data_IF_386051288521
#
_entry.id   IF_386051288521
#
_cell.length_a   1.000
_cell.length_b   1.000
_cell.length_c   1.000
_cell.angle_alpha   90.00
_cell.angle_beta   90.00
_cell.angle_gamma   90.00
#
_symmetry.space_group_name_H-M   'P 1'
#
loop_
_entity.id
_entity.type
_entity.pdbx_description
1 polymer ?
#
# COMPACT_ATOMS: atom_id res chain seq x y z
N UNK A 1 -51.81 18.13 -36.66
CA UNK A 1 -51.93 16.85 -37.03
C UNK A 1 -50.81 15.74 -36.58
N UNK A 2 -50.81 15.71 -34.56
CA UNK A 2 -51.46 14.22 -34.80
C UNK A 2 -50.06 13.10 -34.75
N UNK A 3 -49.27 12.24 -34.48
CA UNK A 3 -49.65 11.43 -33.22
C UNK A 3 -48.77 11.52 -31.90
N UNK A 4 -49.50 11.71 -30.65
CA UNK A 4 -48.92 11.03 -29.72
C UNK A 4 -49.28 9.52 -29.32
N UNK A 5 -48.68 8.51 -29.20
CA UNK A 5 -48.95 7.31 -28.81
C UNK A 5 -48.17 6.69 -27.33
N UNK A 6 -49.51 7.31 -26.83
CA UNK A 6 -49.44 6.51 -25.07
C UNK A 6 -49.47 5.45 -25.08
N UNK A 7 -48.92 4.85 -24.53
CA UNK A 7 -48.78 2.56 -24.05
C UNK A 7 -48.88 3.13 -22.88
N UNK A 8 -50.12 2.88 -22.39
CA UNK A 8 -50.19 2.11 -20.94
C UNK A 8 -49.45 0.76 -20.15
N UNK A 9 -49.75 1.47 -19.21
CA UNK A 9 -49.11 0.37 -18.05
C UNK A 9 -49.53 -0.85 -17.80
N UNK A 10 -49.06 -2.23 -17.82
CA UNK A 10 -49.43 -3.28 -17.62
C UNK A 10 -47.99 -4.28 -16.79
N UNK A 11 -47.88 -3.83 -15.50
CA UNK A 11 -47.90 -5.15 -14.91
C UNK A 11 -48.62 -5.61 -14.90
N UNK A 12 -48.56 -7.47 -14.81
CA UNK A 12 -47.48 -8.01 -13.87
C UNK A 12 -47.31 -9.56 -14.22
N UNK A 13 -46.44 -9.49 -13.51
CA UNK A 13 -45.94 -11.42 -12.94
C UNK A 13 -44.56 -11.74 -12.23
N UNK A 14 -44.98 -11.84 -10.92
CA UNK A 14 -43.86 -13.12 -10.04
C UNK A 14 -43.81 -14.21 -10.87
N UNK A 15 -42.46 -14.18 -11.54
CA UNK A 15 -41.89 -15.57 -11.68
C UNK A 15 -40.78 -16.19 -10.77
N UNK A 16 -41.71 -16.92 -9.87
CA UNK A 16 -40.72 -18.10 -8.99
C UNK A 16 -40.33 -18.82 -9.34
N UNK A 17 -38.79 -18.41 -10.66
CA UNK A 17 -37.89 -19.24 -10.73
C UNK A 17 -37.29 -20.46 -9.54
N UNK A 18 -37.92 -21.24 -9.51
CA UNK A 18 -36.91 -22.22 -8.32
C UNK A 18 -35.59 -23.19 -9.17
N UNK A 19 -34.87 -22.50 -8.54
CA UNK A 19 -33.17 -23.33 -8.75
C UNK A 19 -32.98 -23.78 -7.93
N UNK A 20 -32.71 -24.64 -7.71
CA UNK A 20 -31.81 -25.01 -6.57
C UNK A 20 -30.43 -25.12 -6.99
N UNK A 21 -29.65 -24.85 -5.76
CA UNK A 21 -28.27 -24.93 -6.33
C UNK A 21 -27.72 -26.25 -5.42
N UNK A 22 -27.44 -27.54 -6.72
CA UNK A 22 -26.44 -27.96 -5.94
C UNK A 22 -25.32 -28.01 -5.52
N UNK A 23 -24.93 -27.87 -4.30
CA UNK A 23 -22.99 -27.69 -3.70
C UNK A 23 -22.24 -28.10 -4.83
N UNK A 24 -21.87 -27.70 -5.03
CA UNK A 24 -20.61 -27.88 -5.84
C UNK A 24 -19.12 -27.81 -4.59
N UNK A 25 -18.67 -28.86 -4.03
CA UNK A 25 -17.83 -29.07 -3.31
C UNK A 25 -16.58 -28.71 -4.26
N UNK A 26 -16.21 -27.43 -4.55
CA UNK A 26 -14.95 -27.08 -4.78
C UNK A 26 -13.42 -27.62 -3.67
N UNK A 27 -12.96 -28.58 -4.29
CA UNK A 27 -12.15 -29.31 -3.76
C UNK A 27 -11.01 -28.91 -3.95
N UNK A 28 -10.63 -27.72 -3.71
CA UNK A 28 -9.23 -26.85 -3.82
C UNK A 28 -7.81 -28.09 -3.09
N UNK A 29 -6.75 -28.45 -4.16
CA UNK A 29 -5.99 -29.23 -3.72
C UNK A 29 -5.03 -28.64 -2.48
N UNK A 30 -4.59 -28.40 -1.63
CA UNK A 30 -3.40 -27.69 -0.54
C UNK A 30 -2.14 -27.54 -1.60
N UNK A 31 -1.86 -26.59 -1.91
CA UNK A 31 -0.49 -26.59 -2.34
C UNK A 31 -0.05 -26.03 -1.07
N UNK A 32 1.37 -26.79 -0.95
CA UNK A 32 2.07 -26.66 0.75
C UNK A 32 2.92 -25.70 0.20
N UNK A 33 2.26 -24.35 1.39
CA UNK A 33 3.35 -23.24 0.86
C UNK A 33 2.52 -22.11 2.18
N UNK A 34 2.68 -21.66 3.22
CA UNK A 34 2.21 -20.45 3.99
C UNK A 34 0.42 -20.23 4.38
N UNK A 35 -0.35 -21.49 4.19
CA UNK A 35 -1.39 -20.98 4.33
C UNK A 35 -1.73 -20.63 5.62
N UNK A 36 -1.44 -20.59 6.86
CA UNK A 36 -1.90 -20.51 8.10
C UNK A 36 -1.50 -18.75 8.37
N UNK A 37 -0.47 -17.79 7.35
CA UNK A 37 -0.28 -16.93 7.59
C UNK A 37 -1.52 -16.20 6.62
N UNK A 38 -2.02 -16.64 5.66
CA UNK A 38 -2.94 -16.60 4.44
C UNK A 38 -4.28 -16.04 5.31
N UNK A 39 -4.77 -16.74 6.30
CA UNK A 39 -5.77 -17.34 6.89
C UNK A 39 -5.42 -16.91 7.93
N UNK A 40 -4.73 -16.38 8.96
CA UNK A 40 -4.74 -15.36 10.18
C UNK A 40 -4.95 -14.12 9.94
N UNK A 41 -4.37 -13.47 8.31
CA UNK A 41 -4.28 -12.45 7.84
C UNK A 41 -6.05 -12.04 7.58
N UNK A 42 -6.71 -12.77 6.87
CA UNK A 42 -8.23 -13.19 6.62
C UNK A 42 -8.72 -12.59 8.06
N UNK A 43 -8.55 -13.12 8.54
CA UNK A 43 -9.35 -13.71 10.26
C UNK A 43 -9.31 -12.29 10.59
N UNK A 44 -8.15 -11.74 10.64
CA UNK A 44 -8.05 -10.49 11.05
C UNK A 44 -8.36 -9.66 10.44
N UNK A 45 -8.69 -9.29 9.25
CA UNK A 45 -9.08 -8.37 8.23
C UNK A 45 -10.88 -8.30 8.18
N UNK A 46 -11.26 -9.64 8.19
CA UNK A 46 -12.58 -10.09 8.41
C UNK A 46 -12.81 -9.62 9.86
N UNK A 47 -12.83 -9.72 11.33
CA UNK A 47 -12.43 -9.24 12.25
C UNK A 47 -12.22 -7.72 12.42
N UNK A 48 -12.05 -7.19 11.83
CA UNK A 48 -11.89 -5.71 11.42
C UNK A 48 -12.83 -5.45 10.42
N UNK A 49 -13.32 -6.00 9.77
CA UNK A 49 -14.40 -5.22 9.28
C UNK A 49 -15.74 -5.39 9.52
N UNK A 50 -15.66 -6.53 10.32
CA UNK A 50 -16.66 -6.44 11.42
C UNK A 50 -16.92 -5.59 12.63
N UNK A 51 -15.61 -4.65 13.15
CA UNK A 51 -15.72 -4.38 13.91
C UNK A 51 -15.98 -2.65 13.59
N UNK A 52 -15.58 -2.61 12.27
CA UNK A 52 -16.34 -1.16 11.36
C UNK A 52 -17.64 -1.07 11.05
N UNK A 53 -18.13 -2.07 10.69
CA UNK A 53 -19.60 -2.27 10.50
C UNK A 53 -20.53 -1.74 12.33
N UNK A 54 -20.15 -2.79 13.28
CA UNK A 54 -20.18 -2.28 14.53
C UNK A 54 -20.60 -0.52 14.75
N UNK A 55 -19.24 -0.30 14.69
CA UNK A 55 -19.11 1.07 14.72
C UNK A 55 -19.57 2.03 13.79
N UNK A 56 -19.80 1.52 12.84
CA UNK A 56 -20.81 2.61 12.02
C UNK A 56 -22.42 1.86 12.03
N UNK A 57 -22.91 1.29 12.92
CA UNK A 57 -24.09 0.85 13.46
C UNK A 57 -24.72 0.25 12.12
N UNK A 58 -24.35 -0.51 11.49
CA UNK A 58 -24.66 -0.89 10.16
C UNK A 58 -25.03 -2.87 10.88
N UNK A 59 -26.60 -2.78 10.55
CA UNK A 59 -26.62 -4.25 11.21
C UNK A 59 -26.76 -5.04 10.40
N UNK A 60 -26.84 -6.53 10.62
CA UNK A 60 -26.74 -7.73 10.12
C UNK A 60 -27.14 -7.69 8.06
N UNK A 61 -28.84 -7.33 8.29
CA UNK A 61 -29.14 -7.46 6.88
C UNK A 61 -28.28 -6.07 6.28
N UNK A 62 -27.80 -4.98 6.08
CA UNK A 62 -27.21 -3.26 5.74
C UNK A 62 -25.47 -4.68 5.31
N UNK A 63 -25.23 -5.54 6.58
CA UNK A 63 -24.15 -5.64 6.04
C UNK A 63 -24.11 -7.24 4.81
N UNK A 64 -24.80 -8.01 5.00
CA UNK A 64 -24.99 -9.37 3.94
C UNK A 64 -25.09 -8.77 3.07
N UNK A 65 -26.07 -7.80 2.70
CA UNK A 65 -26.55 -6.82 1.64
C UNK A 65 -25.43 -6.42 0.71
N UNK A 66 -24.25 -5.71 1.31
CA UNK A 66 -23.22 -5.25 1.02
C UNK A 66 -21.84 -6.34 0.45
N UNK A 67 -21.64 -7.23 1.75
CA UNK A 67 -20.89 -8.38 0.97
C UNK A 67 -21.66 -8.90 -0.19
N UNK A 68 -23.12 -9.57 -0.32
CA UNK A 68 -23.45 -9.59 -2.05
C UNK A 68 -22.86 -8.75 -2.89
N UNK A 69 -23.37 -7.54 -3.04
CA UNK A 69 -23.05 -6.39 -3.80
C UNK A 69 -21.92 -6.72 -4.10
N UNK A 70 -20.40 -6.47 -3.05
CA UNK A 70 -19.14 -6.74 -3.41
C UNK A 70 -18.78 -8.25 -4.09
N UNK A 71 -19.09 -8.98 -3.70
CA UNK A 71 -19.45 -10.37 -4.27
C UNK A 71 -20.02 -10.36 -5.77
N UNK A 72 -21.04 -9.46 -6.25
CA UNK A 72 -21.11 -9.23 -7.31
C UNK A 72 -20.21 -8.48 -8.30
N UNK A 73 -19.89 -7.40 -7.76
CA UNK A 73 -18.62 -6.18 -8.67
C UNK A 73 -17.30 -7.27 -8.62
N UNK A 74 -17.18 -8.28 -7.53
CA UNK A 74 -16.12 -9.08 -7.93
C UNK A 74 -16.23 -9.80 -9.24
N UNK A 75 -17.30 -10.18 -9.20
CA UNK A 75 -17.66 -11.45 -10.37
C UNK A 75 -17.28 -10.64 -12.01
N UNK A 76 -18.17 -9.85 -11.31
CA UNK A 76 -18.85 -8.60 -13.00
C UNK A 76 -17.19 -8.37 -13.27
N UNK A 77 -16.03 -7.67 -11.91
CA UNK A 77 -14.28 -7.13 -12.54
C UNK A 77 -13.32 -8.49 -13.25
N UNK A 78 -14.08 -10.11 -12.45
CA UNK A 78 -13.17 -11.41 -13.26
C UNK A 78 -13.76 -11.30 -14.70
N UNK A 79 -15.26 -11.01 -14.58
CA UNK A 79 -15.48 -11.53 -16.44
C UNK A 79 -15.06 -9.99 -17.31
N UNK A 80 -15.18 -9.21 -16.97
CA UNK A 80 -14.92 -8.05 -18.01
C UNK A 80 -13.50 -8.46 -17.72
N UNK A 81 -12.24 -8.80 -16.85
CA UNK A 81 -11.09 -8.88 -17.25
C UNK A 81 -10.75 -10.13 -17.74
N UNK A 82 -11.83 -11.17 -18.02
CA UNK A 82 -11.67 -12.37 -19.05
C UNK A 82 -11.96 -12.07 -19.97
N UNK A 83 -12.99 -11.03 -20.76
CA UNK A 83 -13.98 -10.44 -21.99
C UNK A 83 -12.55 -9.75 -22.41
N UNK A 84 -12.26 -9.04 -21.74
CA UNK A 84 -10.76 -7.90 -22.03
C UNK A 84 -9.55 -8.78 -22.16
N UNK A 85 -9.32 -9.68 -21.98
CA UNK A 85 -8.06 -11.16 -21.96
C UNK A 85 -8.54 -11.78 -23.31
N UNK A 86 -9.54 -11.75 -23.59
CA UNK A 86 -10.23 -12.50 -24.45
C UNK A 86 -9.99 -11.55 -25.87
N UNK A 87 -10.55 -10.74 -26.00
CA UNK A 87 -10.20 -9.24 -27.11
C UNK A 87 -8.87 -9.17 -27.43
N UNK A 88 -7.98 -8.88 -26.27
CA UNK A 88 -6.64 -8.61 -26.80
C UNK A 88 -5.94 -10.12 -27.70
N UNK A 89 -6.52 -11.53 -27.22
CA UNK A 89 -5.90 -12.45 -27.84
C UNK A 89 -6.49 -12.70 -29.50
N UNK A 90 -7.54 -11.82 -29.76
CA UNK A 90 -8.05 -11.81 -30.63
C UNK A 90 -7.55 -10.38 -31.68
N UNK A 91 -6.73 -9.63 -30.97
CA UNK A 91 -6.07 -8.58 -31.86
C UNK A 91 -4.89 -8.55 -32.06
N UNK A 92 -3.92 -9.03 -30.83
CA UNK A 92 -2.19 -9.41 -30.63
C UNK A 92 -2.20 -10.97 -31.10
N UNK A 93 -1.23 -11.32 -31.32
CA UNK A 93 -0.62 -12.93 -31.37
C UNK A 93 -0.11 -12.54 -29.94
N UNK A 94 0.98 -13.97 -29.83
CA UNK A 94 1.69 -14.20 -28.77
C UNK A 94 2.63 -13.42 -28.71
N UNK A 95 3.67 -13.31 -29.84
CA UNK A 95 4.72 -12.40 -29.70
C UNK A 95 4.68 -10.87 -29.51
N UNK A 96 3.60 -10.47 -30.07
CA UNK A 96 3.01 -8.94 -29.49
C UNK A 96 2.24 -8.89 -28.21
N UNK A 97 2.29 -9.46 -27.56
CA UNK A 97 1.89 -9.82 -25.90
C UNK A 97 2.90 -9.96 -25.13
N UNK A 98 3.31 -10.61 -25.84
CA UNK A 98 4.82 -10.42 -25.02
C UNK A 98 5.92 -9.21 -25.01
N UNK A 99 5.91 -8.90 -25.85
CA UNK A 99 6.38 -7.64 -26.43
C UNK A 99 6.10 -6.57 -25.70
N UNK A 100 4.18 -6.38 -25.42
CA UNK A 100 3.82 -5.61 -25.21
C UNK A 100 4.05 -5.49 -23.68
N UNK A 101 3.96 -7.07 -22.86
CA UNK A 101 4.37 -6.88 -21.43
C UNK A 101 5.77 -6.38 -21.09
N UNK A 102 6.47 -6.69 -21.71
CA UNK A 102 7.78 -6.03 -21.56
C UNK A 102 8.04 -4.67 -21.82
N UNK A 103 7.50 -3.94 -22.57
CA UNK A 103 7.63 -2.66 -22.77
C UNK A 103 6.67 -2.50 -21.67
N UNK A 104 5.24 -2.43 -20.97
CA UNK A 104 4.75 -2.15 -19.84
C UNK A 104 5.48 -2.62 -18.16
N UNK A 105 6.49 -3.44 -18.60
CA UNK A 105 7.35 -3.76 -17.23
C UNK A 105 8.20 -3.08 -17.10
N UNK A 106 9.09 -2.18 -18.32
CA UNK A 106 10.21 -1.51 -18.61
C UNK A 106 9.86 -0.54 -18.34
N UNK A 107 8.51 0.25 -18.78
CA UNK A 107 8.32 1.42 -18.69
C UNK A 107 7.77 1.66 -17.01
N UNK A 108 7.44 0.62 -16.33
CA UNK A 108 6.98 0.44 -14.89
C UNK A 108 8.12 0.83 -14.26
N UNK A 109 9.58 -0.11 -14.58
CA UNK A 109 10.91 -0.08 -13.98
C UNK A 109 11.63 1.13 -14.34
N UNK A 110 11.32 2.41 -15.26
CA UNK A 110 12.12 3.16 -15.65
C UNK A 110 10.90 4.54 -14.60
N UNK A 111 9.88 4.21 -14.47
CA UNK A 111 8.89 5.39 -13.96
C UNK A 111 8.94 5.06 -12.51
N UNK A 112 9.67 3.92 -11.96
CA UNK A 112 10.02 4.02 -10.61
C UNK A 112 11.15 3.91 -10.38
N UNK A 113 12.05 4.08 -11.20
CA UNK A 113 13.51 4.62 -10.65
C UNK A 113 13.44 6.08 -10.74
N UNK A 114 12.73 6.86 -11.90
CA UNK A 114 12.69 8.37 -11.88
C UNK A 114 12.04 8.99 -10.91
N UNK A 115 11.04 8.41 -10.77
CA UNK A 115 10.57 8.70 -9.28
C UNK A 115 11.25 8.63 -8.09
N UNK A 116 12.00 7.61 -7.82
CA UNK A 116 13.04 7.40 -6.52
C UNK A 116 14.28 8.36 -6.30
N UNK A 117 14.38 8.79 -8.09
CA UNK A 117 15.65 9.72 -8.24
C UNK A 117 15.50 10.95 -7.95
N UNK A 118 14.35 11.11 -8.67
CA UNK A 118 13.64 12.87 -8.38
C UNK A 118 13.41 13.36 -6.66
N UNK A 119 12.77 11.63 -5.88
CA UNK A 119 12.78 12.16 -4.92
C UNK A 119 13.67 11.83 -3.80
N UNK A 120 14.95 11.64 -4.24
CA UNK A 120 16.17 11.44 -3.81
C UNK A 120 16.72 13.31 -4.16
N UNK A 121 16.63 13.44 -5.24
CA UNK A 121 17.29 14.97 -5.38
C UNK A 121 16.42 16.03 -5.01
N UNK A 122 15.49 16.00 -4.77
CA UNK A 122 14.22 16.67 -4.13
C UNK A 122 14.94 16.74 -2.80
N UNK A 123 14.95 14.93 -2.01
CA UNK A 123 15.67 15.43 -0.82
C UNK A 123 16.76 15.83 -0.32
N UNK A 124 17.77 15.74 -1.25
CA UNK A 124 19.49 16.56 -1.13
C UNK A 124 19.29 18.15 -1.05
N UNK A 125 18.22 18.39 -1.77
CA UNK A 125 17.98 19.85 -1.71
C UNK A 125 17.43 20.39 -0.64
N UNK A 126 16.79 19.67 -0.65
CA UNK A 126 16.10 20.10 0.75
C UNK A 126 16.67 20.10 2.10
N UNK A 127 17.80 19.09 2.31
CA UNK A 127 18.69 18.69 3.01
C UNK A 127 19.20 19.93 3.06
N UNK A 128 20.50 20.12 2.04
CA UNK A 128 21.33 21.45 1.26
C UNK A 128 20.96 22.50 2.35
N UNK A 129 19.35 22.95 1.86
CA UNK A 129 19.03 24.12 2.32
C UNK A 129 18.80 24.57 3.35
N UNK A 130 18.26 23.22 3.88
CA UNK A 130 18.19 23.00 5.86
C UNK A 130 19.78 23.61 6.82
N UNK A 131 20.64 22.81 5.82
CA UNK A 131 21.64 23.15 6.95
C UNK A 131 22.67 24.46 6.48
N UNK A 132 22.35 24.97 5.33
CA UNK A 132 22.73 26.14 5.00
C UNK A 132 22.18 26.89 5.89
N UNK A 133 20.98 26.83 6.43
CA UNK A 133 20.43 28.10 7.38
C UNK A 133 20.94 27.96 8.18
N UNK A 134 21.40 26.97 9.06
CA UNK A 134 22.33 26.38 10.24
C UNK A 134 23.60 27.29 9.99
N UNK A 135 24.18 28.12 9.26
CA UNK A 135 25.17 28.78 9.21
C UNK A 135 26.60 27.97 9.91
N UNK A 136 26.93 26.58 9.85
CA UNK A 136 27.70 25.92 10.42
C UNK A 136 29.06 26.38 9.73
N UNK A 137 30.03 26.40 10.53
CA UNK A 137 31.51 26.23 10.35
C UNK A 137 31.57 25.28 9.14
N UNK A 138 32.70 25.59 8.06
CA UNK A 138 33.13 24.52 7.18
C UNK A 138 33.61 23.45 7.83
N UNK A 139 34.17 23.47 8.77
CA UNK A 139 34.97 22.32 9.71
C UNK A 139 34.05 21.31 9.86
N UNK A 140 32.36 22.15 10.78
CA UNK A 140 31.35 21.42 11.04
C UNK A 140 30.84 20.41 9.59
N UNK A 141 30.66 21.23 8.38
CA UNK A 141 30.23 20.75 7.57
C UNK A 141 30.99 19.62 6.63
N UNK A 142 31.89 19.46 7.15
CA UNK A 142 33.39 18.76 6.70
C UNK A 142 33.05 17.08 7.63
N UNK A 143 33.05 17.64 8.73
CA UNK A 143 32.45 16.05 9.67
C UNK A 143 31.31 15.78 9.23
N UNK A 144 30.25 16.82 9.14
CA UNK A 144 28.56 16.43 8.90
C UNK A 144 28.99 15.37 7.98
N UNK A 145 29.26 16.09 6.62
CA UNK A 145 29.22 14.83 5.66
C UNK A 145 30.07 13.55 5.62
N UNK A 146 31.10 13.44 6.43
CA UNK A 146 32.01 12.80 6.71
C UNK A 146 30.83 11.38 7.67
N UNK A 147 30.11 11.41 8.49
CA UNK A 147 28.94 11.44 9.57
C UNK A 147 28.09 10.68 7.93
N UNK A 148 28.02 11.40 7.64
CA UNK A 148 26.71 11.15 6.47
C UNK A 148 27.01 9.57 6.17
N UNK A 149 28.18 9.75 4.62
CA UNK A 149 28.92 8.70 4.42
C UNK A 149 29.24 7.71 5.35
N UNK A 150 30.05 7.61 6.78
CA UNK A 150 29.83 6.68 7.50
C UNK A 150 28.55 5.62 7.31
N UNK A 151 27.82 6.93 7.68
CA UNK A 151 26.21 5.99 8.05
C UNK A 151 25.69 5.27 6.46
N UNK A 152 26.06 5.82 5.66
CA UNK A 152 26.05 4.79 4.16
C UNK A 152 26.39 3.51 3.29
N UNK A 153 27.90 3.52 4.01
CA UNK A 153 28.82 2.52 4.42
C UNK A 153 28.37 1.26 5.49
N UNK A 154 27.93 1.91 6.72
CA UNK A 154 27.52 1.27 7.67
C UNK A 154 26.17 0.54 7.57
N UNK A 155 25.10 1.35 6.74
CA UNK A 155 24.14 0.70 6.40
C UNK A 155 23.78 -0.86 4.84
N UNK A 156 24.81 -0.24 3.95
CA UNK A 156 25.31 -1.19 3.02
C UNK A 156 26.23 -1.84 3.61
N UNK A 157 27.00 -1.95 4.85
CA UNK A 157 27.33 -3.24 5.10
C UNK A 157 25.90 -4.06 5.76
N UNK A 158 25.57 -3.42 6.58
CA UNK A 158 24.57 -4.53 7.33
C UNK A 158 23.52 -5.06 6.44
N UNK A 159 23.46 -4.35 5.61
CA UNK A 159 22.41 -4.85 4.34
C UNK A 159 23.28 -6.46 3.88
N UNK A 160 24.26 -6.36 3.70
CA UNK A 160 25.40 -7.59 3.27
C UNK A 160 25.56 -8.42 4.81
N UNK A 161 24.90 -8.11 5.50
CA UNK A 161 25.65 -9.43 6.86
C UNK A 161 24.05 -10.24 6.84
N UNK A 162 24.00 -11.65 7.14
CA UNK A 162 23.43 -12.72 7.66
C UNK A 162 22.69 -12.41 9.19
N UNK A 163 21.98 -12.54 9.33
CA UNK A 163 21.59 -12.92 11.22
C UNK A 163 20.35 -13.97 10.92
N UNK A 164 20.93 -14.81 12.48
CA UNK A 164 20.03 -15.75 12.68
C UNK A 164 18.58 -15.61 12.77
N UNK A 165 18.37 -14.33 13.43
CA UNK A 165 16.38 -13.53 13.61
C UNK A 165 16.30 -12.47 12.92
N UNK A 166 15.34 -11.97 12.70
CA UNK A 166 14.10 -10.93 12.16
C UNK A 166 14.58 -9.77 13.66
N UNK A 167 14.68 -10.32 14.90
CA UNK A 167 15.20 -9.33 15.88
C UNK A 167 16.90 -9.09 16.25
N UNK A 168 17.37 -10.11 15.82
CA UNK A 168 18.90 -9.39 16.13
C UNK A 168 19.09 -8.40 14.55
N UNK A 169 18.85 -8.85 13.85
CA UNK A 169 18.34 -7.69 12.55
C UNK A 169 17.96 -6.61 12.54
N UNK A 170 16.94 -6.19 13.70
CA UNK A 170 16.50 -5.09 13.99
C UNK A 170 16.75 -4.68 14.94
N UNK A 171 17.83 -5.26 16.24
CA UNK A 171 18.71 -4.58 17.37
C UNK A 171 19.82 -3.85 16.19
N UNK A 172 20.86 -4.60 15.29
CA UNK A 172 21.86 -4.21 15.24
C UNK A 172 21.38 -3.01 13.69
N UNK A 173 20.36 -2.78 13.58
CA UNK A 173 19.89 -1.62 12.61
C UNK A 173 18.95 -0.53 13.81
N UNK A 174 18.87 -0.73 15.07
CA UNK A 174 18.60 0.29 16.16
C UNK A 174 20.06 0.59 16.14
N UNK A 175 20.53 -0.19 16.51
CA UNK A 175 21.85 0.46 17.78
C UNK A 175 22.79 1.62 16.58
N UNK A 176 22.89 0.83 14.57
CA UNK A 176 23.73 1.78 14.36
C UNK A 176 22.81 3.13 13.99
N UNK A 177 21.53 3.41 13.93
CA UNK A 177 20.82 4.63 14.11
C UNK A 177 20.99 5.22 15.48
N UNK A 178 21.39 4.52 16.87
CA UNK A 178 21.39 5.36 18.04
C UNK A 178 23.05 5.92 17.96
N UNK A 179 23.57 5.05 17.70
CA UNK A 179 25.18 5.36 17.30
C UNK A 179 24.82 6.71 16.43
N UNK A 180 24.55 6.74 15.16
CA UNK A 180 24.05 7.58 14.56
C UNK A 180 24.31 8.96 15.37
N UNK A 181 22.87 8.54 15.70
CA UNK A 181 22.36 9.73 16.49
C UNK A 181 23.20 10.13 17.77
N UNK A 182 24.13 9.67 18.66
CA UNK A 182 25.04 10.34 19.22
C UNK A 182 26.10 11.03 19.07
N UNK A 183 26.62 10.45 17.37
CA UNK A 183 27.50 11.46 16.83
C UNK A 183 27.23 12.69 16.01
N UNK A 184 25.78 12.57 15.63
CA UNK A 184 25.29 13.64 15.55
C UNK A 184 25.00 14.89 16.14
N UNK A 185 24.78 14.54 17.52
CA UNK A 185 24.41 15.50 18.40
C UNK A 185 26.06 16.19 19.24
N UNK A 186 27.34 15.66 18.74
CA UNK A 186 28.51 16.50 18.92
C UNK A 186 28.44 17.54 18.03
N UNK A 187 27.37 17.18 16.81
CA UNK A 187 27.53 18.46 15.63
C UNK A 187 26.40 19.48 15.59
N UNK A 188 25.18 18.82 15.99
CA UNK A 188 23.88 19.38 16.00
C UNK A 188 23.67 20.00 17.18
N UNK A 189 22.80 20.90 17.59
CA UNK A 189 21.54 20.99 19.03
C UNK A 189 20.61 19.75 18.84
N UNK A 190 19.95 19.21 19.12
CA UNK A 190 18.72 18.38 19.47
C UNK A 190 17.53 19.07 18.68
N UNK A 191 17.43 20.65 18.52
CA UNK A 191 16.50 21.31 17.74
C UNK A 191 16.76 20.99 16.17
N UNK A 192 18.18 21.19 15.78
CA UNK A 192 18.18 20.65 14.83
C UNK A 192 18.28 19.51 14.06
N UNK A 193 18.86 17.94 14.56
CA UNK A 193 18.69 16.80 14.62
C UNK A 193 17.07 16.83 14.26
N UNK A 194 16.15 17.34 15.60
CA UNK A 194 14.79 17.07 15.06
C UNK A 194 14.19 17.72 14.12
N UNK A 195 14.41 18.91 13.29
CA UNK A 195 14.56 19.52 12.27
C UNK A 195 14.65 18.86 10.97
N UNK A 196 15.64 18.02 11.05
CA UNK A 196 16.12 17.15 9.87
C UNK A 196 15.50 15.94 9.71
N UNK A 197 14.95 15.43 10.92
CA UNK A 197 14.16 13.95 11.57
C UNK A 197 12.83 14.47 10.60
N UNK A 198 12.34 15.50 10.93
CA UNK A 198 10.94 16.11 10.24
C UNK A 198 10.98 16.11 9.29
N UNK A 199 12.17 16.99 8.61
CA UNK A 199 12.05 16.74 6.79
C UNK A 199 12.33 15.44 6.40
N UNK A 200 12.90 14.69 6.88
CA UNK A 200 13.22 13.52 6.75
C UNK A 200 12.19 12.39 6.36
N UNK A 201 11.34 12.80 7.32
CA UNK A 201 9.70 11.85 7.96
C UNK A 201 9.38 12.23 6.63
N UNK A 202 8.58 11.01 5.85
CA UNK A 202 7.76 10.96 4.55
C UNK A 202 6.50 11.65 4.77
N UNK A 203 6.18 12.86 4.22
CA UNK A 203 4.88 13.66 4.71
C UNK A 203 4.01 12.71 4.59
N UNK A 204 3.32 12.67 5.60
CA UNK A 204 2.56 11.90 6.20
C UNK A 204 1.40 11.68 4.83
N UNK A 205 1.41 9.78 5.01
CA UNK A 205 0.00 9.38 4.10
C UNK A 205 -1.06 9.97 5.11
N UNK A 206 -1.47 10.89 4.09
CA UNK A 206 -2.49 11.33 4.89
C UNK A 206 -3.75 11.23 3.97
N UNK A 207 -4.07 9.54 4.67
CA UNK A 207 -5.47 8.74 4.14
C UNK A 207 -5.05 7.57 4.21
N UNK A 208 -5.14 6.74 5.52
CA UNK A 208 -6.20 5.59 6.20
C UNK A 208 -6.62 5.82 7.48
N UNK A 209 -7.98 6.09 7.58
CA UNK A 209 -8.78 5.93 8.66
C UNK A 209 -8.17 5.82 10.61
N UNK A 210 -7.71 6.45 11.16
CA UNK A 210 -7.87 6.62 12.54
C UNK A 210 -8.80 7.50 13.69
N UNK A 211 -9.46 7.95 13.49
CA UNK A 211 -10.45 8.91 14.16
C UNK A 211 -10.82 8.76 15.72
N UNK A 212 -9.44 8.29 16.75
CA UNK A 212 -10.29 7.95 18.12
C UNK A 212 -10.98 9.45 18.77
N UNK A 213 -12.52 9.06 18.93
CA UNK A 213 -13.22 9.34 19.79
C UNK A 213 -12.98 9.35 21.29
N UNK A 214 -12.59 10.48 21.95
CA UNK A 214 -12.65 10.71 23.73
C UNK A 214 -13.93 10.60 23.33
N UNK A 215 -14.19 9.23 24.45
CA UNK A 215 -15.45 9.51 25.60
C UNK A 215 -15.10 10.88 26.47
N UNK A 216 -15.60 11.65 26.44
CA UNK A 216 -16.02 12.58 27.56
C UNK A 216 -16.78 12.35 28.79
N UNK A 217 -16.67 11.68 30.15
CA UNK A 217 -17.46 11.36 30.69
C UNK A 217 -17.98 12.64 31.76
N UNK A 218 -18.81 13.11 31.91
CA UNK A 218 -19.87 13.46 32.86
C UNK A 218 -20.58 12.78 33.58
#
# INVERSE_FOLDING_TARGET
>A
MLRLTQHKLLLPALLAIAIAPMSLAAAAAPGQGDSSWSEQRQERFEEQRQALFERAGIDDETRASLEEAHGEHHQALRELHEQHRERMDEILDDEQREALRDAKREMRKGHHAERRDSHRQGMQERLSTLVDSWELSDEERERLTELRESLYADMQELRGQSFDSREERREAWQALRDEHREALGELLTEEQIEAMKAMMQPSGHKGHGKGHGKHRSS
#
